data_IF_259616456243
#
_entry.id   IF_259616456243
#
_cell.length_a   1.000
_cell.length_b   1.000
_cell.length_c   1.000
_cell.angle_alpha   90.00
_cell.angle_beta   90.00
_cell.angle_gamma   90.00
#
_symmetry.space_group_name_H-M   'P 1'
#
loop_
_entity.id
_entity.type
_entity.pdbx_description
1 polymer ?
#
# COMPACT_ATOMS: atom_id res chain seq x y z
N UNK A 1 8.98 36.27 13.90
CA UNK A 1 8.48 35.60 15.26
C UNK A 1 7.10 35.14 14.68
N UNK A 2 6.42 35.64 14.19
CA UNK A 2 4.88 35.00 13.26
C UNK A 2 4.84 34.59 12.62
N UNK A 3 5.42 34.62 11.18
CA UNK A 3 5.52 33.75 10.60
C UNK A 3 5.89 32.24 10.88
N UNK A 4 7.11 32.31 11.58
CA UNK A 4 7.33 30.94 12.15
C UNK A 4 6.28 29.89 12.94
N UNK A 5 5.54 31.24 13.92
CA UNK A 5 4.41 29.80 14.43
C UNK A 5 3.08 29.72 13.62
N UNK A 6 2.91 30.75 12.20
CA UNK A 6 1.86 30.02 11.33
C UNK A 6 2.31 29.07 10.49
N UNK A 7 3.36 28.99 10.24
CA UNK A 7 4.20 27.35 9.75
C UNK A 7 3.77 26.29 10.67
N UNK A 8 4.29 26.59 11.88
CA UNK A 8 4.17 25.32 12.62
C UNK A 8 2.88 24.89 13.10
N UNK A 9 1.82 25.89 13.06
CA UNK A 9 0.15 25.30 13.00
C UNK A 9 0.10 24.82 11.81
N UNK A 10 0.01 24.79 10.50
CA UNK A 10 -0.43 24.14 9.14
C UNK A 10 0.62 22.93 9.11
N UNK A 11 1.69 22.91 9.41
CA UNK A 11 2.55 21.60 9.34
C UNK A 11 1.90 20.79 10.79
N UNK A 12 1.35 21.72 11.79
CA UNK A 12 0.13 20.06 12.90
C UNK A 12 -0.69 19.92 12.46
N UNK A 13 -1.61 20.49 11.65
CA UNK A 13 -2.75 20.37 11.03
C UNK A 13 -2.86 19.93 10.07
N UNK A 14 -1.81 19.96 9.04
CA UNK A 14 -1.62 18.58 8.04
C UNK A 14 -1.18 17.09 8.51
N UNK A 15 -0.01 17.42 9.26
CA UNK A 15 0.51 16.00 10.62
C UNK A 15 -0.77 15.63 10.84
N UNK A 16 -1.92 16.08 11.39
CA UNK A 16 -3.08 15.81 12.35
C UNK A 16 -3.90 15.00 11.03
N UNK A 17 -4.32 16.01 10.38
CA UNK A 17 -4.94 15.35 9.08
C UNK A 17 -4.51 14.25 8.39
N UNK A 18 -3.18 14.16 8.12
CA UNK A 18 -2.59 12.82 7.34
C UNK A 18 -2.34 11.22 8.47
N UNK A 19 -2.30 11.71 9.78
CA UNK A 19 -2.10 10.50 10.82
C UNK A 19 -3.72 9.97 10.92
N UNK A 20 -4.65 10.79 10.60
CA UNK A 20 -6.53 10.41 10.86
C UNK A 20 -6.61 9.43 10.26
N UNK A 21 -7.14 7.84 11.02
CA UNK A 21 -7.58 6.71 10.15
C UNK A 21 -8.13 6.65 8.84
N UNK A 22 -9.13 7.40 8.58
CA UNK A 22 -9.77 7.74 6.94
C UNK A 22 -8.62 7.96 6.13
N UNK A 23 -7.98 9.29 6.41
CA UNK A 23 -6.77 9.51 5.43
C UNK A 23 -5.65 9.02 5.29
N UNK A 24 -5.12 8.48 6.47
CA UNK A 24 -4.43 7.23 6.34
C UNK A 24 -4.24 6.23 5.67
N UNK A 25 -5.31 5.46 5.54
CA UNK A 25 -5.94 4.66 4.91
C UNK A 25 -6.53 4.62 3.36
N UNK A 26 -6.72 6.21 3.22
CA UNK A 26 -7.01 6.66 1.64
C UNK A 26 -5.21 6.26 1.08
N UNK A 27 -4.36 7.32 1.84
CA UNK A 27 -3.48 7.19 1.01
C UNK A 27 -2.53 5.86 1.05
N UNK A 28 -2.77 5.20 1.63
CA UNK A 28 -2.38 3.52 1.63
C UNK A 28 -2.56 3.16 0.47
N UNK A 29 -4.04 2.85 0.52
CA UNK A 29 -5.02 2.28 -0.48
C UNK A 29 -4.46 3.19 -1.93
N UNK A 30 -4.55 4.39 -1.64
CA UNK A 30 -4.28 4.95 -3.57
C UNK A 30 -2.66 4.76 -3.81
N UNK A 31 -1.59 4.90 -2.80
CA UNK A 31 -0.17 4.71 -2.78
C UNK A 31 -0.23 2.94 -3.57
N UNK A 32 -1.04 2.27 -3.05
CA UNK A 32 -0.68 0.77 -3.51
C UNK A 32 -1.15 0.67 -4.86
N UNK A 33 -2.40 1.43 -5.38
CA UNK A 33 -3.45 1.09 -6.49
C UNK A 33 -3.15 1.78 -7.55
N UNK A 34 -2.40 3.15 -7.30
CA UNK A 34 -2.12 3.82 -8.47
C UNK A 34 -0.31 3.43 -9.05
N UNK A 35 0.04 2.92 -8.08
CA UNK A 35 1.65 2.01 -8.81
C UNK A 35 1.39 0.96 -9.45
N UNK A 36 0.46 0.00 -9.32
CA UNK A 36 0.12 -1.16 -9.63
C UNK A 36 -0.94 -0.94 -11.52
N UNK A 37 -1.26 0.52 -11.49
CA UNK A 37 -1.39 1.14 -13.02
C UNK A 37 0.04 0.49 -13.69
N UNK A 38 -0.66 0.15 -15.19
CA UNK A 38 0.43 -0.01 -15.57
C UNK A 38 1.07 0.68 -16.55
N UNK A 39 1.15 2.15 -16.51
CA UNK A 39 1.67 3.21 -17.13
C UNK A 39 2.29 3.47 -16.25
N UNK A 40 2.17 3.84 -14.44
CA UNK A 40 3.11 3.71 -13.42
C UNK A 40 3.74 3.11 -13.08
N UNK A 41 3.08 1.52 -12.80
CA UNK A 41 4.31 0.53 -12.61
C UNK A 41 5.41 0.95 -13.83
N UNK A 42 5.02 0.45 -15.09
CA UNK A 42 6.06 0.94 -16.33
C UNK A 42 7.25 2.12 -16.26
N UNK A 43 6.45 3.07 -15.68
CA UNK A 43 7.46 4.26 -15.35
C UNK A 43 8.14 4.29 -14.50
N UNK A 44 8.13 3.37 -13.77
CA UNK A 44 8.85 3.05 -11.99
C UNK A 44 9.84 2.02 -12.41
N UNK A 45 9.77 1.39 -13.44
CA UNK A 45 10.79 0.15 -13.98
C UNK A 45 11.57 0.83 -14.69
N UNK A 46 11.16 2.00 -15.30
CA UNK A 46 11.89 2.99 -16.70
C UNK A 46 13.00 3.18 -16.19
N UNK A 47 12.75 3.92 -14.52
CA UNK A 47 13.39 5.40 -14.17
C UNK A 47 13.55 5.04 -12.56
N UNK A 48 14.46 5.01 -12.26
CA UNK A 48 15.51 4.92 -10.54
C UNK A 48 14.84 5.82 -9.86
N UNK A 49 14.39 7.07 -10.21
CA UNK A 49 13.79 8.17 -9.40
C UNK A 49 12.47 7.93 -9.24
N UNK A 50 11.86 7.71 -10.07
CA UNK A 50 9.94 7.10 -10.41
C UNK A 50 10.13 6.03 -9.35
N UNK A 51 10.83 4.79 -9.41
CA UNK A 51 11.04 3.72 -8.51
C UNK A 51 10.86 4.05 -6.70
N UNK A 52 12.43 4.87 -6.58
CA UNK A 52 12.46 5.30 -5.40
C UNK A 52 11.01 6.16 -4.84
N UNK A 53 10.32 7.00 -5.81
CA UNK A 53 9.46 7.93 -5.44
C UNK A 53 8.27 7.09 -4.74
N UNK A 54 7.56 5.64 -6.01
CA UNK A 54 7.30 4.35 -5.87
C UNK A 54 7.25 3.66 -4.30
N UNK A 55 8.58 3.52 -4.07
CA UNK A 55 9.05 2.79 -2.66
C UNK A 55 8.92 4.41 -1.61
N UNK A 56 9.25 5.32 -1.48
CA UNK A 56 8.88 6.21 -0.60
C UNK A 56 7.75 6.09 -0.70
N UNK A 57 6.77 6.27 -1.13
CA UNK A 57 5.23 6.49 -1.30
C UNK A 57 4.73 5.41 -0.49
N UNK A 58 5.42 4.23 -0.77
CA UNK A 58 4.56 3.02 0.03
C UNK A 58 4.67 2.95 1.20
N UNK A 59 6.42 3.03 2.07
CA UNK A 59 6.84 2.99 3.41
C UNK A 59 6.08 4.76 3.91
N UNK A 60 5.88 5.58 3.31
CA UNK A 60 5.03 6.80 3.80
C UNK A 60 4.15 6.61 4.18
N UNK A 61 3.20 6.14 3.24
CA UNK A 61 1.48 5.54 3.72
C UNK A 61 1.31 4.71 4.88
N UNK A 62 2.51 3.61 4.67
CA UNK A 62 2.54 2.58 5.47
C UNK A 62 2.38 2.95 6.74
N UNK A 63 3.63 3.93 7.21
CA UNK A 63 3.98 4.23 8.69
C UNK A 63 2.62 5.41 8.79
N UNK A 64 1.85 5.92 8.32
CA UNK A 64 0.91 6.57 8.59
C UNK A 64 -0.26 5.82 8.99
N UNK A 65 -0.18 4.50 7.97
CA UNK A 65 -1.74 4.10 8.32
C UNK A 65 -1.38 3.05 9.73
N UNK A 66 -0.49 2.27 9.81
CA UNK A 66 -0.14 1.91 10.86
C UNK A 66 -0.14 2.65 12.17
N UNK A 67 0.21 3.87 12.02
CA UNK A 67 0.25 4.89 13.10
C UNK A 67 -1.20 5.00 13.64
N UNK A 68 -2.06 5.58 12.80
CA UNK A 68 -3.38 5.71 12.75
C UNK A 68 -4.00 4.70 13.18
N UNK A 69 -4.11 3.28 12.92
CA UNK A 69 -4.57 2.08 13.38
C UNK A 69 -4.16 1.27 14.61
N UNK A 70 -2.94 2.12 15.38
CA UNK A 70 -2.81 1.62 16.90
C UNK A 70 -2.97 2.93 17.22
N UNK A 71 -2.74 3.76 16.89
CA UNK A 71 -3.55 5.08 17.84
C UNK A 71 -5.13 4.83 18.08
N UNK A 72 -5.88 4.62 17.04
CA UNK A 72 -7.12 4.25 17.01
C UNK A 72 -8.03 2.88 18.32
N UNK A 73 -6.75 2.03 17.78
CA UNK A 73 -7.06 0.57 18.86
C UNK A 73 -7.12 1.20 19.96
N UNK A 74 -5.87 2.16 20.75
CA UNK A 74 -5.43 2.06 22.15
C UNK A 74 -6.79 2.77 22.76
N UNK A 75 -7.45 3.12 22.13
CA UNK A 75 -8.63 3.85 22.32
C UNK A 75 -10.12 2.95 22.54
N UNK A 76 -10.78 2.69 23.77
CA UNK A 76 -11.84 1.55 23.75
C UNK A 76 -13.06 1.66 23.33
N UNK A 77 -13.06 2.84 22.70
CA UNK A 77 -14.55 3.16 21.74
C UNK A 77 -14.63 2.78 20.65
N UNK A 78 -12.37 2.66 19.98
CA UNK A 78 -12.47 2.54 18.57
C UNK A 78 -12.26 1.64 18.02
N UNK A 79 -12.35 0.29 18.90
CA UNK A 79 -11.29 -0.97 18.48
C UNK A 79 -11.80 -1.77 17.40
N UNK A 80 -13.23 -1.30 16.81
CA UNK A 80 -13.62 -1.94 15.91
C UNK A 80 -13.37 -1.13 14.74
N UNK A 81 -13.57 0.12 14.82
CA UNK A 81 -12.82 1.15 13.77
C UNK A 81 -11.38 0.63 13.26
N UNK A 82 -10.82 0.49 14.04
CA UNK A 82 -9.36 -0.32 13.86
C UNK A 82 -8.94 -1.49 13.02
N UNK A 83 -9.94 -2.57 13.13
CA UNK A 83 -10.11 -3.62 12.86
C UNK A 83 -10.73 -3.50 11.66
N UNK A 84 -12.03 -2.80 11.62
CA UNK A 84 -12.81 -2.52 9.89
C UNK A 84 -11.37 -1.74 9.29
N UNK A 85 -10.89 -1.40 9.39
CA UNK A 85 -9.62 -0.41 8.83
C UNK A 85 -8.59 -1.80 7.94
N UNK A 86 -8.28 -2.52 9.21
CA UNK A 86 -7.22 -3.86 8.96
C UNK A 86 -7.98 -5.00 7.73
N UNK A 87 -9.29 -4.74 8.15
CA UNK A 87 -10.50 -5.79 7.34
C UNK A 87 -10.32 -5.35 6.04
N UNK A 88 -10.43 -3.92 5.63
CA UNK A 88 -11.02 -3.43 4.30
C UNK A 88 -9.10 -3.52 3.73
N UNK A 89 -7.85 -2.76 4.33
CA UNK A 89 -7.00 -2.70 3.83
C UNK A 89 -6.48 -4.56 3.40
N UNK A 90 -7.07 -5.33 3.89
CA UNK A 90 -6.53 -6.87 3.62
C UNK A 90 -7.73 -7.25 2.11
N UNK A 91 -9.14 -6.59 2.24
CA UNK A 91 -9.63 -7.16 1.17
C UNK A 91 -8.75 -6.51 -0.28
N UNK A 92 -8.85 -5.02 0.12
CA UNK A 92 -8.57 -4.06 -1.15
C UNK A 92 -7.57 -5.08 -1.81
N UNK A 93 -6.10 -5.17 -0.76
CA UNK A 93 -5.01 -5.92 -1.32
C UNK A 93 -4.46 -7.01 -2.25
N UNK A 94 -5.69 -7.78 -1.54
CA UNK A 94 -5.99 -9.48 -1.74
C UNK A 94 -6.69 -9.22 -3.11
N UNK A 95 -7.42 -8.18 -3.89
CA UNK A 95 -8.48 -8.27 -4.36
C UNK A 95 -7.37 -7.26 -5.79
N UNK A 96 -6.82 -6.58 -5.52
CA UNK A 96 -5.17 -6.00 -6.54
C UNK A 96 -4.23 -6.98 -7.28
N UNK A 97 -4.06 -8.20 -5.66
CA UNK A 97 -2.90 -9.23 -5.92
C UNK A 97 -3.85 -10.03 -6.69
N UNK A 98 -5.20 -10.60 -6.60
CA UNK A 98 -5.80 -11.83 -7.10
C UNK A 98 -6.02 -11.09 -8.74
N UNK A 99 -6.30 -9.67 -9.13
CA UNK A 99 -6.27 -9.17 -10.10
C UNK A 99 -5.15 -9.44 -11.34
N UNK A 100 -3.59 -9.18 -10.43
CA UNK A 100 -2.89 -9.33 -11.31
C UNK A 100 -2.18 -10.45 -11.68
N UNK A 101 -2.76 -11.76 -10.35
CA UNK A 101 -2.06 -13.06 -10.07
C UNK A 101 -3.16 -13.89 -11.54
N UNK A 102 -4.74 -13.20 -11.32
CA UNK A 102 -5.80 -14.39 -12.66
C UNK A 102 -5.74 -13.53 -13.61
N UNK A 103 -4.97 -12.71 -14.07
CA UNK A 103 -4.69 -11.94 -15.23
C UNK A 103 -4.82 -13.15 -16.80
N UNK A 104 -5.69 -12.84 -17.19
CA UNK A 104 -5.44 -13.65 -18.45
C UNK A 104 -4.49 -13.42 -19.56
N UNK A 105 -4.12 -12.15 -19.37
CA UNK A 105 -3.10 -11.40 -20.55
C UNK A 105 -2.09 -10.99 -19.48
N UNK A 106 -0.95 -10.00 -20.24
CA UNK A 106 0.58 -9.62 -19.74
C UNK A 106 -0.40 -8.02 -19.78
N UNK A 107 -0.33 -7.33 -18.50
CA UNK A 107 -0.70 -6.22 -18.32
C UNK A 107 0.64 -5.02 -18.02
N UNK A 108 1.51 -5.68 -17.46
CA UNK A 108 3.21 -4.99 -17.48
C UNK A 108 3.92 -5.35 -18.69
N UNK A 109 4.52 -4.25 -19.07
CA UNK A 109 5.83 -4.33 -20.50
C UNK A 109 7.13 -4.85 -19.73
N UNK A 110 7.25 -4.44 -18.53
CA UNK A 110 8.68 -5.19 -18.18
C UNK A 110 8.59 -6.69 -18.05
N UNK A 111 7.36 -7.16 -17.73
CA UNK A 111 7.39 -8.63 -17.41
C UNK A 111 7.81 -9.16 -18.95
N UNK A 112 7.43 -8.75 -20.09
CA UNK A 112 7.85 -9.30 -21.56
C UNK A 112 8.91 -9.40 -21.82
N UNK A 113 9.56 -7.98 -21.41
CA UNK A 113 11.31 -7.97 -22.08
C UNK A 113 12.60 -8.72 -20.51
N UNK A 114 11.45 -9.04 -19.59
CA UNK A 114 12.89 -9.76 -18.56
C UNK A 114 12.19 -11.14 -18.46
N UNK A 115 11.20 -11.63 -18.44
CA UNK A 115 11.03 -13.11 -18.15
C UNK A 115 11.62 -13.54 -18.97
N UNK A 116 12.00 -13.41 -20.37
CA UNK A 116 12.62 -14.51 -21.32
C UNK A 116 13.93 -15.20 -21.02
N UNK A 117 14.94 -13.92 -20.70
CA UNK A 117 16.02 -14.26 -19.80
C UNK A 117 16.06 -15.19 -18.78
N UNK A 118 14.96 -15.27 -17.82
CA UNK A 118 14.85 -16.51 -16.70
C UNK A 118 13.90 -17.48 -16.98
N UNK A 119 14.37 -17.77 -18.40
CA UNK A 119 13.55 -19.13 -19.04
C UNK A 119 12.23 -19.11 -18.32
N UNK A 120 11.15 -18.36 -18.54
CA UNK A 120 10.00 -17.97 -17.62
C UNK A 120 9.11 -17.30 -18.67
N UNK A 121 8.09 -17.95 -19.03
CA UNK A 121 7.21 -17.23 -19.64
C UNK A 121 6.56 -15.94 -19.34
N UNK A 122 6.54 -14.82 -19.81
CA UNK A 122 6.07 -13.33 -18.95
C UNK A 122 4.87 -13.42 -18.22
N UNK A 123 3.92 -14.46 -18.75
CA UNK A 123 2.40 -14.20 -18.56
C UNK A 123 2.56 -14.85 -16.63
N UNK A 124 3.29 -16.31 -16.94
CA UNK A 124 3.74 -16.77 -16.10
C UNK A 124 4.54 -16.04 -14.71
N UNK A 125 5.50 -15.38 -14.66
CA UNK A 125 6.07 -14.23 -13.76
C UNK A 125 5.29 -13.10 -13.64
N UNK A 126 4.29 -12.25 -14.22
CA UNK A 126 3.45 -11.55 -13.96
C UNK A 126 2.19 -12.07 -13.17
N UNK A 127 2.21 -13.10 -13.11
CA UNK A 127 0.89 -14.37 -12.41
C UNK A 127 1.77 -14.62 -10.93
N UNK A 128 2.69 -15.30 -10.63
CA UNK A 128 4.00 -15.03 -9.48
C UNK A 128 4.26 -14.03 -8.89
N UNK A 129 4.20 -12.89 -9.91
CA UNK A 129 4.69 -11.56 -8.85
C UNK A 129 3.33 -11.25 -8.24
N UNK A 130 1.87 -10.99 -8.92
CA UNK A 130 0.49 -10.97 -8.62
C UNK A 130 0.97 -11.63 -7.19
N UNK A 131 1.02 -13.39 -7.38
CA UNK A 131 0.76 -13.86 -5.98
C UNK A 131 1.49 -13.51 -4.35
N UNK A 132 2.74 -13.08 -5.34
CA UNK A 132 3.83 -13.05 -3.63
C UNK A 132 3.66 -11.55 -3.13
N UNK A 133 2.86 -10.84 -4.07
CA UNK A 133 2.92 -9.28 -3.54
C UNK A 133 1.36 -9.82 -2.47
N UNK A 134 0.59 -10.23 -2.28
CA UNK A 134 -0.80 -9.81 -1.49
C UNK A 134 -0.65 -11.29 -0.52
N UNK A 135 -0.13 -12.64 -0.74
CA UNK A 135 -0.49 -13.90 0.25
C UNK A 135 0.61 -13.68 1.07
N UNK A 136 1.66 -13.29 1.50
CA UNK A 136 2.21 -13.00 2.36
C UNK A 136 2.23 -11.95 3.50
N UNK A 137 1.51 -10.69 2.79
CA UNK A 137 1.01 -9.51 3.39
C UNK A 137 -0.71 -9.83 4.19
N UNK A 138 -1.31 -10.80 4.03
CA UNK A 138 -2.19 -11.24 3.86
C UNK A 138 -2.26 -12.17 5.47
N UNK A 139 -1.13 -12.81 5.46
CA UNK A 139 -0.59 -13.73 6.08
C UNK A 139 -0.82 -12.64 7.59
N UNK A 140 0.60 -11.42 7.28
CA UNK A 140 0.63 -10.48 8.72
C UNK A 140 -0.49 -9.71 9.12
N UNK A 141 -0.97 -8.88 7.99
CA UNK A 141 -2.62 -8.41 8.64
C UNK A 141 -3.62 -9.60 9.80
N UNK A 142 -3.88 -10.49 8.99
CA UNK A 142 -4.57 -11.28 9.79
C UNK A 142 -3.93 -11.77 11.23
N UNK A 143 -2.53 -11.71 11.36
CA UNK A 143 -1.92 -12.11 12.89
C UNK A 143 -1.78 -10.74 13.67
N UNK A 144 -1.86 -9.66 12.50
CA UNK A 144 -1.80 -8.68 13.36
C UNK A 144 -3.29 -7.90 14.07
N UNK A 145 -4.37 -8.41 13.16
CA UNK A 145 -5.89 -8.55 13.73
C UNK A 145 -6.04 -9.39 14.62
N UNK A 146 -5.87 -10.54 14.83
CA UNK A 146 -5.54 -11.53 16.11
C UNK A 146 -5.38 -11.07 17.15
N UNK A 147 -3.76 -10.73 17.16
CA UNK A 147 -3.52 -9.79 18.34
C UNK A 147 -3.90 -8.46 18.73
N UNK A 148 -4.92 -8.37 18.04
CA UNK A 148 -5.31 -7.18 18.58
C UNK A 148 -6.80 -7.31 19.41
N UNK A 149 -7.37 -8.41 18.49
CA UNK A 149 -8.92 -9.09 19.27
C UNK A 149 -8.54 -10.05 20.38
N UNK A 150 -7.41 -10.44 20.89
CA UNK A 150 -6.57 -10.99 22.37
C UNK A 150 -6.79 -10.32 22.82
#
# INVERSE_FOLDING_TARGET
RTARRVRLRWLRATWRAATAPVPAWLLHAAALWIWHIPRCFDAALASPVVHTLQHASFLGSALLFWRATFDDAARPAHGASAALSLFTTMVHTAALGALITLSPGIWYVPYAETAPALGIAPLDDQQLGGLVMWVPAGLAYVAAALAIAA
#
